data_IF_889064475457
#
_entry.id   IF_889064475457
#
_cell.length_a   1.000
_cell.length_b   1.000
_cell.length_c   1.000
_cell.angle_alpha   90.00
_cell.angle_beta   90.00
_cell.angle_gamma   90.00
#
_symmetry.space_group_name_H-M   'P 1'
#
loop_
_entity.id
_entity.type
_entity.pdbx_description
1 polymer ?
#
# COMPACT_ATOMS: atom_id res chain seq x y z
N UNK A 1 -20.84 30.33 -21.65
CA UNK A 1 -21.43 30.17 -20.62
C UNK A 1 -22.59 28.44 -20.86
N UNK A 2 -21.68 27.62 -20.21
CA UNK A 2 -22.21 26.52 -20.83
C UNK A 2 -22.67 25.46 -19.19
N UNK A 3 -23.70 25.82 -18.61
CA UNK A 3 -24.22 24.43 -17.48
C UNK A 3 -24.08 23.62 -17.82
N UNK A 4 -23.66 22.42 -17.02
CA UNK A 4 -23.39 20.67 -17.18
C UNK A 4 -24.12 20.59 -15.85
N UNK A 5 -25.41 20.04 -15.96
CA UNK A 5 -26.28 19.17 -14.97
C UNK A 5 -26.70 18.27 -15.19
N UNK A 6 -26.40 16.96 -14.73
CA UNK A 6 -26.44 15.77 -14.99
C UNK A 6 -25.92 14.82 -13.66
N UNK A 7 -26.79 14.63 -12.81
CA UNK A 7 -26.12 13.38 -11.81
C UNK A 7 -25.67 11.85 -12.51
N UNK A 8 -24.64 11.67 -12.27
CA UNK A 8 -23.80 9.89 -12.39
C UNK A 8 -22.29 10.32 -11.93
N UNK A 9 -22.00 9.34 -10.88
CA UNK A 9 -20.73 9.16 -10.46
C UNK A 9 -19.77 9.26 -11.21
N UNK A 10 -19.27 10.59 -11.90
CA UNK A 10 -18.18 10.56 -12.52
C UNK A 10 -16.69 10.21 -11.96
N UNK A 11 -16.28 8.94 -12.87
CA UNK A 11 -15.12 8.55 -12.03
C UNK A 11 -13.97 9.87 -12.36
N UNK A 12 -13.86 10.60 -11.74
CA UNK A 12 -12.84 12.01 -12.13
C UNK A 12 -11.21 11.01 -12.13
N UNK A 13 -10.81 11.05 -13.44
CA UNK A 13 -9.45 11.12 -13.73
C UNK A 13 -8.52 11.17 -12.80
N UNK A 14 -7.51 10.46 -12.00
CA UNK A 14 -7.18 10.38 -10.60
C UNK A 14 -6.19 11.54 -10.70
N UNK A 15 -5.87 12.13 -11.68
CA UNK A 15 -4.60 13.30 -12.11
C UNK A 15 -5.82 15.10 -11.76
N UNK A 16 -7.22 14.66 -12.01
CA UNK A 16 -7.91 15.53 -11.97
C UNK A 16 -8.44 15.64 -10.65
N UNK A 17 -8.55 14.92 -9.84
CA UNK A 17 -8.90 14.96 -8.59
C UNK A 17 -7.65 15.70 -8.05
N UNK A 18 -6.44 15.14 -8.28
CA UNK A 18 -5.41 16.18 -7.51
C UNK A 18 -5.22 17.76 -7.73
N UNK A 19 -5.32 17.88 -9.11
CA UNK A 19 -5.52 19.10 -9.72
C UNK A 19 -6.82 20.07 -8.71
N UNK A 20 -7.66 19.30 -8.53
CA UNK A 20 -8.64 20.09 -7.76
C UNK A 20 -8.74 20.27 -6.15
N UNK A 21 -7.85 19.27 -5.29
CA UNK A 21 -7.10 19.33 -4.15
C UNK A 21 -6.31 20.67 -3.93
N UNK A 22 -5.55 20.71 -4.87
CA UNK A 22 -4.17 21.46 -5.21
C UNK A 22 -5.11 23.08 -5.62
N UNK A 23 -5.68 23.30 -6.26
CA UNK A 23 -6.92 24.53 -6.70
C UNK A 23 -7.74 24.72 -5.18
N UNK A 24 -7.69 24.36 -4.05
CA UNK A 24 -8.56 24.18 -3.09
C UNK A 24 -7.54 24.32 -1.78
N UNK A 25 -7.02 24.08 -1.69
CA UNK A 25 -5.11 23.86 -0.62
C UNK A 25 -4.23 24.67 -0.66
N UNK A 26 -3.93 24.85 -1.88
CA UNK A 26 -2.90 25.78 -2.50
C UNK A 26 -3.32 27.22 -3.07
N UNK A 27 -3.64 28.29 -2.60
CA UNK A 27 -3.88 29.45 -3.22
C UNK A 27 -2.69 30.16 -3.86
N UNK A 28 -1.31 29.47 -3.85
CA UNK A 28 0.31 30.24 -4.72
C UNK A 28 0.05 29.48 -6.20
N UNK A 29 -0.85 28.50 -6.44
CA UNK A 29 -0.68 27.68 -7.52
C UNK A 29 0.72 27.32 -7.91
N UNK A 30 1.88 27.59 -6.76
CA UNK A 30 3.09 26.92 -7.20
C UNK A 30 3.23 25.65 -7.07
N UNK A 31 2.61 24.40 -6.48
CA UNK A 31 2.95 22.95 -6.73
C UNK A 31 2.90 22.40 -8.41
N UNK A 32 3.91 21.81 -8.63
CA UNK A 32 4.21 21.15 -9.96
C UNK A 32 3.55 19.88 -10.03
N UNK A 33 2.92 19.61 -10.85
CA UNK A 33 2.43 17.87 -11.11
C UNK A 33 3.03 17.64 -12.64
N UNK A 34 4.12 16.56 -12.52
CA UNK A 34 4.40 16.08 -13.56
C UNK A 34 3.80 14.50 -13.86
N UNK A 35 2.58 14.87 -14.89
CA UNK A 35 2.05 13.36 -15.47
C UNK A 35 3.10 12.41 -15.92
N UNK A 36 3.33 10.95 -15.64
CA UNK A 36 3.73 10.01 -16.46
C UNK A 36 2.84 8.89 -16.27
N UNK A 37 3.29 7.87 -17.01
CA UNK A 37 2.74 6.53 -17.48
C UNK A 37 3.93 5.42 -16.66
N UNK A 38 3.21 5.12 -15.31
CA UNK A 38 2.27 4.74 -15.27
C UNK A 38 1.90 5.69 -13.91
N UNK A 39 3.14 6.53 -13.75
CA UNK A 39 3.30 7.14 -12.28
C UNK A 39 2.58 8.89 -12.32
N UNK A 40 2.27 9.62 -11.96
CA UNK A 40 2.05 10.93 -11.76
C UNK A 40 2.99 11.36 -10.72
N UNK A 41 3.74 12.44 -10.61
CA UNK A 41 4.83 12.78 -9.44
C UNK A 41 4.49 14.50 -8.86
N UNK A 42 4.41 14.94 -7.54
CA UNK A 42 3.67 15.68 -7.31
C UNK A 42 4.25 16.38 -6.17
N UNK A 43 4.70 18.02 -6.39
CA UNK A 43 5.91 18.39 -5.40
C UNK A 43 5.55 19.69 -4.98
N UNK A 44 5.71 20.49 -3.68
CA UNK A 44 5.52 21.52 -3.76
C UNK A 44 6.55 22.28 -4.55
N UNK A 45 6.25 23.84 -4.34
CA UNK A 45 7.36 24.62 -4.63
C UNK A 45 9.48 24.32 -3.70
N UNK A 46 10.25 24.48 -4.36
CA UNK A 46 11.33 24.37 -4.06
C UNK A 46 11.73 22.88 -3.31
N UNK A 47 10.87 21.81 -3.83
CA UNK A 47 11.16 20.54 -2.84
C UNK A 47 12.10 20.14 -3.49
N UNK A 48 13.25 20.13 -2.63
CA UNK A 48 14.35 19.07 -2.46
C UNK A 48 14.23 17.75 -2.44
N UNK A 49 14.74 17.35 -3.10
CA UNK A 49 14.77 15.40 -2.73
C UNK A 49 15.41 15.07 -2.16
N UNK A 50 15.61 14.55 -0.97
CA UNK A 50 16.34 13.54 -0.41
C UNK A 50 16.91 12.79 -1.09
N UNK A 51 18.21 12.03 -1.06
CA UNK A 51 19.21 10.79 -1.78
C UNK A 51 17.74 9.53 -0.80
N UNK A 52 18.10 9.62 0.17
CA UNK A 52 17.13 8.01 1.01
C UNK A 52 16.38 8.90 2.24
N UNK A 53 15.83 8.27 3.48
CA UNK A 53 15.23 8.23 4.24
C UNK A 53 14.03 7.58 4.60
N UNK A 54 13.06 7.81 5.34
CA UNK A 54 11.85 7.10 5.31
C UNK A 54 10.90 7.56 4.98
N UNK A 55 10.18 6.67 4.02
CA UNK A 55 8.78 7.40 2.85
C UNK A 55 7.84 6.18 3.60
N UNK A 56 6.63 6.89 3.00
CA UNK A 56 4.82 6.18 3.34
C UNK A 56 4.65 5.91 1.70
N UNK A 57 4.24 4.31 1.93
CA UNK A 57 2.93 4.28 1.20
C UNK A 57 1.39 3.70 1.37
N UNK A 58 0.94 3.81 0.44
CA UNK A 58 -0.61 4.13 0.92
C UNK A 58 -1.25 2.70 -0.26
N UNK A 59 -1.50 2.08 0.17
CA UNK A 59 -2.38 0.59 -0.62
C UNK A 59 -3.96 1.07 -0.64
N UNK A 60 -4.27 0.67 -2.25
CA UNK A 60 -5.74 0.69 -2.66
C UNK A 60 -5.81 -0.18 -2.78
N UNK A 61 -7.32 -0.52 -2.85
CA UNK A 61 -7.87 -1.42 -3.55
C UNK A 61 -8.17 -0.46 -5.30
N UNK A 62 -8.91 -0.74 -6.68
CA UNK A 62 -9.26 -0.26 -7.81
C UNK A 62 -10.48 0.59 -7.34
N UNK A 63 -11.29 0.30 -6.39
CA UNK A 63 -12.46 0.76 -6.05
C UNK A 63 -11.82 2.04 -4.92
N UNK A 64 -11.14 1.81 -3.95
CA UNK A 64 -11.33 2.66 -3.13
C UNK A 64 -9.97 3.32 -3.48
N UNK A 65 -9.42 3.57 -4.76
CA UNK A 65 -8.36 4.63 -5.10
C UNK A 65 -8.63 5.88 -5.69
N UNK A 66 -9.52 6.15 -6.14
CA UNK A 66 -10.30 7.51 -5.69
C UNK A 66 -10.18 8.55 -4.58
N UNK A 67 -11.41 8.16 -3.49
CA UNK A 67 -11.05 8.38 -2.55
C UNK A 67 -9.82 8.35 -1.79
N UNK A 68 -8.33 7.44 -1.47
CA UNK A 68 -7.56 6.90 -0.91
C UNK A 68 -6.58 8.27 -1.35
N UNK A 69 -6.87 8.73 -2.59
CA UNK A 69 -6.22 9.59 -3.42
C UNK A 69 -6.78 11.00 -3.37
N UNK A 70 -7.46 11.35 -3.35
CA UNK A 70 -8.28 12.60 -2.60
C UNK A 70 -8.00 12.76 -1.14
N UNK A 71 -7.97 12.21 -0.35
CA UNK A 71 -7.86 12.14 1.38
C UNK A 71 -6.49 11.97 1.59
N UNK A 72 -5.51 11.25 1.05
CA UNK A 72 -4.24 11.69 1.06
C UNK A 72 -3.87 12.67 0.52
N UNK A 73 -3.96 12.98 -0.70
CA UNK A 73 -3.92 14.70 -1.27
C UNK A 73 -4.12 15.64 -0.95
N UNK A 74 -5.07 15.74 -0.05
CA UNK A 74 -5.20 16.84 0.61
C UNK A 74 -4.59 16.53 1.94
N UNK A 75 -4.16 15.74 2.49
CA UNK A 75 -2.81 16.04 3.49
C UNK A 75 -1.59 16.29 3.18
N UNK A 76 -1.51 15.75 2.30
CA UNK A 76 0.53 15.70 1.77
C UNK A 76 0.05 17.31 1.25
N UNK A 77 -0.35 17.64 0.72
CA UNK A 77 -0.58 19.00 -0.07
C UNK A 77 -0.76 20.11 1.16
N UNK A 78 -1.74 20.16 2.28
CA UNK A 78 -1.48 20.70 2.85
C UNK A 78 -0.60 20.74 4.11
N UNK A 79 0.18 19.80 4.31
CA UNK A 79 1.47 19.83 4.98
C UNK A 79 2.91 19.98 4.32
N UNK A 80 3.14 20.01 2.68
CA UNK A 80 4.07 20.25 2.02
C UNK A 80 4.65 18.81 1.50
N UNK A 81 4.24 17.94 1.45
CA UNK A 81 5.12 16.67 0.85
C UNK A 81 5.22 16.83 -0.07
N UNK A 82 6.25 16.33 -0.79
CA UNK A 82 5.71 15.59 -2.03
C UNK A 82 5.54 14.24 -2.08
N UNK A 83 4.87 14.01 -3.10
CA UNK A 83 4.37 12.70 -3.27
C UNK A 83 4.55 11.79 -4.67
N UNK A 84 3.83 10.60 -5.20
CA UNK A 84 3.84 9.87 -6.45
C UNK A 84 2.45 9.48 -6.44
N UNK A 85 1.60 8.81 -7.42
CA UNK A 85 0.79 8.30 -7.23
C UNK A 85 0.24 7.38 -8.96
N UNK A 86 -0.19 6.06 -8.99
CA UNK A 86 -0.48 5.55 -10.31
C UNK A 86 -1.99 6.33 -10.69
N UNK A 87 -1.53 6.83 -12.07
CA UNK A 87 -2.90 7.97 -12.33
C UNK A 87 -3.88 7.03 -13.51
N UNK A 88 -3.70 5.64 -13.04
CA UNK A 88 -5.10 4.65 -13.67
C UNK A 88 -5.44 4.11 -13.17
N UNK A 89 -6.86 3.56 -12.85
CA UNK A 89 -7.75 1.98 -12.17
C UNK A 89 -6.77 0.75 -12.52
N UNK A 90 -6.20 1.43 -13.92
CA UNK A 90 -5.84 -0.44 -14.69
C UNK A 90 -4.25 -0.13 -13.74
N UNK A 91 -3.56 1.24 -13.90
CA UNK A 91 -1.92 0.66 -13.45
C UNK A 91 -2.21 -0.14 -11.55
N UNK A 92 -3.32 0.88 -10.98
CA UNK A 92 -3.58 0.52 -9.75
C UNK A 92 -4.00 -1.11 -9.80
N UNK A 93 -4.60 -1.57 -10.75
CA UNK A 93 -4.88 -3.37 -10.86
C UNK A 93 -3.54 -3.69 -11.21
N UNK A 94 -3.05 -3.26 -11.43
CA UNK A 94 -1.93 -3.97 -12.16
C UNK A 94 -0.67 -3.97 -10.64
N UNK A 95 -0.57 -3.42 -9.87
CA UNK A 95 -0.16 -3.39 -8.47
C UNK A 95 -0.94 -4.21 -7.53
N UNK A 96 -1.99 -4.40 -7.76
CA UNK A 96 -2.57 -5.63 -6.76
C UNK A 96 -3.19 -7.25 -7.80
N UNK A 97 -2.08 -6.99 -9.03
CA UNK A 97 -2.51 -8.29 -9.93
C UNK A 97 -1.61 -9.22 -9.26
N UNK A 98 -1.96 -10.57 -9.10
CA UNK A 98 -1.73 -11.69 -8.53
C UNK A 98 0.40 -11.86 -9.50
N UNK A 99 0.40 -11.12 -10.15
CA UNK A 99 1.61 -11.32 -11.31
C UNK A 99 2.87 -9.80 -10.94
N UNK A 100 2.16 -9.11 -9.61
CA UNK A 100 2.84 -8.16 -9.62
C UNK A 100 4.06 -8.13 -9.43
N UNK A 101 5.15 -7.07 -9.19
CA UNK A 101 6.17 -7.52 -8.59
C UNK A 101 6.31 -6.94 -6.94
N UNK A 102 6.70 -8.55 -6.04
CA UNK A 102 5.85 -8.44 -4.71
C UNK A 102 6.57 -7.43 -4.51
N UNK A 103 7.90 -7.22 -4.44
CA UNK A 103 8.18 -6.09 -3.71
C UNK A 103 7.48 -4.54 -3.69
N UNK A 104 6.43 -4.21 -5.19
CA UNK A 104 5.64 -3.11 -5.46
C UNK A 104 4.68 -3.56 -5.23
N UNK A 105 4.24 -4.40 -5.19
CA UNK A 105 2.70 -4.67 -4.82
C UNK A 105 1.72 -4.07 -3.75
N UNK A 106 0.17 -3.61 -4.42
CA UNK A 106 0.29 -2.72 -3.25
C UNK A 106 0.21 -1.31 -3.09
N UNK A 107 1.45 -1.32 -3.46
CA UNK A 107 1.83 0.54 -3.60
C UNK A 107 0.94 1.32 -4.58
N UNK A 108 0.20 1.90 -4.01
CA UNK A 108 -0.58 2.79 -4.72
C UNK A 108 -0.08 4.44 -5.01
N UNK A 109 -0.32 4.95 -3.82
CA UNK A 109 0.43 6.49 -3.12
C UNK A 109 2.10 6.41 -2.52
N UNK A 110 2.83 6.73 -3.21
CA UNK A 110 4.05 7.04 -2.64
C UNK A 110 4.60 8.47 -1.68
N UNK A 111 4.76 8.76 -0.42
CA UNK A 111 5.03 10.21 -0.22
C UNK A 111 6.20 9.99 0.69
N UNK A 112 6.73 11.40 0.38
CA UNK A 112 8.59 11.50 0.58
C UNK A 112 8.51 13.06 1.77
N UNK A 113 8.61 12.51 2.87
CA UNK A 113 8.66 13.39 3.85
C UNK A 113 9.45 13.91 3.68
N UNK A 114 9.98 15.22 3.96
CA UNK A 114 11.06 15.75 4.48
C UNK A 114 12.28 15.46 5.44
N UNK A 115 12.00 14.70 6.72
CA UNK A 115 12.23 15.13 7.96
C UNK A 115 11.46 13.63 8.88
N UNK A 116 11.98 13.04 9.62
CA UNK A 116 11.55 11.66 10.25
C UNK A 116 10.00 12.50 11.49
N UNK A 117 10.02 13.82 11.48
CA UNK A 117 9.00 14.64 12.33
C UNK A 117 7.72 14.18 11.62
N UNK A 118 8.10 14.99 10.01
CA UNK A 118 7.19 15.27 9.22
C UNK A 118 6.51 13.66 9.20
N UNK A 119 7.12 12.67 8.95
CA UNK A 119 6.86 11.36 8.63
C UNK A 119 5.83 11.03 9.92
N UNK A 120 6.27 11.08 11.30
CA UNK A 120 5.47 10.80 12.09
C UNK A 120 3.78 11.39 12.40
N UNK A 121 4.08 12.60 11.80
CA UNK A 121 2.90 13.80 11.78
C UNK A 121 2.05 12.68 10.74
N UNK A 122 2.21 12.83 9.62
CA UNK A 122 1.99 12.40 7.77
C UNK A 122 1.30 10.88 8.16
N UNK A 123 2.04 9.73 9.10
CA UNK A 123 1.34 8.47 9.31
C UNK A 123 0.21 8.72 10.10
N UNK A 124 0.16 9.66 11.11
CA UNK A 124 -1.36 9.49 11.92
C UNK A 124 -2.13 10.71 10.87
N UNK A 125 -1.80 11.63 10.46
CA UNK A 125 -2.84 12.09 9.72
C UNK A 125 -3.40 11.59 8.15
N UNK A 126 -2.64 10.60 7.80
CA UNK A 126 -3.45 9.70 6.53
C UNK A 126 -4.18 8.55 7.05
N UNK A 127 -3.41 7.99 8.03
CA UNK A 127 -4.08 6.68 8.83
C UNK A 127 -6.10 7.25 8.94
N UNK A 128 -6.22 8.33 9.38
CA UNK A 128 -7.41 9.04 9.92
C UNK A 128 -7.99 9.56 8.61
N UNK A 129 -7.31 10.14 7.98
CA UNK A 129 -8.10 10.40 6.47
C UNK A 129 -8.65 9.34 5.90
N UNK A 130 -7.72 8.10 5.78
CA UNK A 130 -7.87 6.58 5.12
C UNK A 130 -8.86 5.48 5.65
N UNK A 131 -9.02 5.90 7.23
CA UNK A 131 -10.03 4.59 7.80
C UNK A 131 -10.78 4.65 7.45
N UNK A 132 -11.16 3.06 7.07
CA UNK A 132 -12.01 2.32 6.60
C UNK A 132 -11.91 2.09 5.30
N UNK A 133 -10.81 2.62 4.32
CA UNK A 133 -10.86 2.14 3.30
C UNK A 133 -10.26 1.07 2.72
N UNK A 134 -10.51 0.41 2.06
CA UNK A 134 -9.73 -1.03 1.87
C UNK A 134 -8.42 -1.12 0.91
N UNK A 135 -7.30 -1.68 1.44
CA UNK A 135 -6.36 -1.64 -0.08
C UNK A 135 -5.39 -3.14 0.82
N UNK A 136 -4.68 -4.07 -0.01
CA UNK A 136 -3.86 -4.64 0.40
C UNK A 136 -2.48 -4.29 1.14
N UNK A 137 -2.26 -5.54 1.43
CA UNK A 137 -0.84 -5.41 2.54
C UNK A 137 0.05 -5.09 1.75
N UNK A 138 0.94 -4.22 2.03
CA UNK A 138 1.86 -3.64 1.26
C UNK A 138 3.42 -4.75 2.08
N UNK A 139 3.87 -5.79 1.55
CA UNK A 139 4.48 -6.64 2.20
C UNK A 139 5.96 -6.38 2.36
N UNK A 140 6.66 -5.61 1.79
CA UNK A 140 7.52 -4.93 1.70
C UNK A 140 7.66 -3.77 3.15
N UNK A 141 6.93 -3.41 3.41
CA UNK A 141 7.07 -2.07 4.43
C UNK A 141 5.47 -2.73 5.79
N UNK A 142 6.43 -1.57 6.47
CA UNK A 142 5.65 -1.95 7.56
C UNK A 142 4.42 -1.38 8.35
N UNK A 143 3.14 -2.06 8.06
CA UNK A 143 2.08 -1.62 8.20
C UNK A 143 1.84 -0.37 9.90
N UNK A 144 1.38 0.87 9.44
CA UNK A 144 1.57 2.19 10.09
C UNK A 144 0.64 1.36 11.98
N UNK A 145 -0.70 0.75 11.42
CA UNK A 145 -1.39 0.55 12.60
C UNK A 145 -2.58 -0.71 12.14
N UNK A 146 -3.19 -1.38 12.67
CA UNK A 146 -4.14 -2.84 12.74
C UNK A 146 -4.90 -1.92 11.60
N UNK A 147 -5.35 -2.68 10.17
CA UNK A 147 -6.20 -2.28 9.44
C UNK A 147 -5.92 -0.68 8.29
N UNK A 148 -5.11 0.04 9.03
CA UNK A 148 -4.25 1.35 8.02
C UNK A 148 -3.93 0.60 6.68
N UNK A 149 -4.65 1.80 5.93
CA UNK A 149 -3.73 1.28 4.42
C UNK A 149 -2.36 1.82 4.02
N UNK A 150 -1.71 2.53 5.60
CA UNK A 150 -0.84 3.33 5.67
C UNK A 150 0.45 2.67 5.46
N UNK A 151 1.61 2.54 5.13
CA UNK A 151 2.53 2.07 5.65
C UNK A 151 4.01 1.92 5.60
N UNK A 152 4.93 1.77 6.04
CA UNK A 152 6.37 3.10 5.26
C UNK A 152 7.70 2.05 5.51
N UNK A 153 8.71 2.56 5.03
CA UNK A 153 10.01 1.90 4.87
C UNK A 153 11.03 2.83 4.77
N UNK A 154 11.97 2.68 5.07
CA UNK A 154 13.62 3.19 4.57
C UNK A 154 13.80 3.13 3.60
N UNK A 155 14.46 3.70 2.53
CA UNK A 155 14.66 3.13 1.34
C UNK A 155 15.36 4.78 0.52
N UNK A 156 15.92 4.09 -0.50
CA UNK A 156 15.96 5.33 -1.77
C UNK A 156 15.27 6.04 -2.33
N UNK A 157 14.88 7.17 -2.57
CA UNK A 157 14.20 8.48 -2.91
C UNK A 157 13.66 8.48 -4.58
N UNK A 158 15.28 8.24 -5.22
CA UNK A 158 15.46 8.08 -6.46
C UNK A 158 15.76 6.96 -7.67
N UNK A 159 15.42 6.80 -8.77
CA UNK A 159 16.02 5.94 -9.46
C UNK A 159 17.27 5.22 -9.08
N UNK A 160 17.91 4.43 -9.23
CA UNK A 160 19.34 3.83 -9.07
C UNK A 160 19.89 4.46 -9.88
N UNK A 161 21.12 5.20 -9.60
CA UNK A 161 21.99 6.01 -9.77
C UNK A 161 23.45 5.15 -10.10
N UNK A 162 23.34 4.72 -9.34
CA UNK A 162 24.87 3.36 -9.18
C UNK A 162 25.07 1.86 -9.87
N UNK A 163 25.77 2.13 -11.34
CA UNK A 163 26.36 0.79 -12.01
C UNK A 163 26.82 -0.42 -10.95
N UNK A 164 26.49 -1.15 -10.96
CA UNK A 164 27.07 -2.32 -10.12
C UNK A 164 28.12 -2.28 -11.19
N UNK A 165 28.92 -3.45 -11.05
CA UNK A 165 30.32 -4.22 -11.64
C UNK A 165 29.70 -5.43 -12.25
N UNK A 166 28.84 -5.97 -12.31
CA UNK A 166 27.85 -6.96 -12.80
C UNK A 166 26.43 -5.90 -14.41
N UNK A 167 26.84 -4.73 -14.30
CA UNK A 167 26.22 -3.93 -15.19
C UNK A 167 25.21 -3.46 -14.65
N UNK A 168 24.27 -3.62 -13.86
CA UNK A 168 22.76 -3.30 -13.29
C UNK A 168 22.69 -1.77 -12.51
N UNK A 169 22.00 -1.32 -13.04
CA UNK A 169 21.82 -0.03 -12.16
C UNK A 169 20.77 -0.22 -11.17
N UNK A 170 21.28 -0.07 -9.86
CA UNK A 170 21.06 -0.61 -8.64
C UNK A 170 21.17 0.80 -7.15
N UNK A 171 19.30 0.95 -6.59
CA UNK A 171 19.80 1.84 -5.50
C UNK A 171 20.42 1.24 -4.27
N UNK A 172 21.31 2.31 -4.10
CA UNK A 172 22.21 2.31 -2.96
C UNK A 172 22.05 3.25 -1.60
N UNK A 173 21.80 2.74 -0.18
CA UNK A 173 21.86 3.68 0.35
C UNK A 173 22.91 3.73 1.43
N UNK A 174 23.20 4.76 1.81
CA UNK A 174 24.42 5.41 2.73
C UNK A 174 24.45 5.12 3.62
N UNK A 175 25.10 3.99 4.50
CA UNK A 175 25.15 3.81 5.91
C UNK A 175 26.11 5.10 6.52
N UNK A 176 25.77 4.95 8.01
CA UNK A 176 26.26 6.22 8.94
C UNK A 176 27.64 6.72 8.99
N UNK A 177 28.61 5.20 8.31
CA UNK A 177 29.80 5.39 8.12
C UNK A 177 30.37 5.31 6.80
N UNK A 178 29.16 5.99 5.61
CA UNK A 178 29.46 6.41 4.42
C UNK A 178 29.21 4.96 3.48
N UNK A 179 29.19 4.50 3.61
CA UNK A 179 29.44 3.45 3.03
C UNK A 179 28.50 2.91 2.05
N UNK A 180 28.26 2.16 0.84
CA UNK A 180 27.01 2.35 0.03
C UNK A 180 26.18 0.41 -0.11
N UNK A 181 25.43 0.17 0.54
CA UNK A 181 24.60 -1.04 0.27
C UNK A 181 23.42 -1.04 -0.39
N UNK A 182 23.26 -2.54 -0.73
CA UNK A 182 22.10 -2.04 -1.76
C UNK A 182 20.67 -1.95 -1.28
N UNK A 183 19.51 -0.82 -1.12
CA UNK A 183 18.05 -0.23 -1.10
C UNK A 183 17.28 -1.99 -1.35
N UNK A 184 17.73 -3.00 -0.77
CA UNK A 184 16.92 -4.41 -1.27
C UNK A 184 15.58 -4.29 -0.60
N UNK A 185 14.66 -4.75 -1.81
CA UNK A 185 13.50 -4.74 -2.00
C UNK A 185 12.46 -6.05 -1.71
N UNK A 186 12.76 -6.77 -0.36
CA UNK A 186 12.20 -7.76 -0.24
C UNK A 186 10.32 -7.92 -0.15
N UNK A 187 10.16 -9.35 -0.59
CA UNK A 187 8.63 -9.83 -0.16
C UNK A 187 8.75 -9.77 1.19
N UNK A 188 9.01 -9.06 2.18
CA UNK A 188 8.60 -9.16 3.62
C UNK A 188 9.56 -7.55 4.18
N UNK A 189 9.03 -6.94 5.57
CA UNK A 189 9.48 -5.95 5.79
C UNK A 189 10.58 -6.31 6.99
N UNK A 190 11.80 -5.63 6.17
CA UNK A 190 13.35 -5.68 6.57
C UNK A 190 13.67 -4.57 7.20
N UNK A 191 13.65 -3.94 8.88
CA UNK A 191 14.08 -2.89 9.14
C UNK A 191 15.25 -2.73 9.30
N UNK A 192 15.92 -1.44 8.57
CA UNK A 192 17.22 -1.20 7.97
C UNK A 192 17.00 0.62 8.75
N UNK A 193 17.97 0.42 9.63
CA UNK A 193 17.74 1.73 10.85
C UNK A 193 16.51 1.94 11.89
N UNK A 194 17.07 2.97 12.92
CA UNK A 194 16.38 3.28 14.09
C UNK A 194 14.34 3.25 13.51
N UNK A 195 13.40 2.84 14.06
CA UNK A 195 12.23 2.91 13.77
C UNK A 195 11.86 4.32 13.67
N UNK A 196 11.10 5.24 13.13
CA UNK A 196 10.89 6.62 13.37
C UNK A 196 9.02 6.43 14.51
N UNK A 197 9.15 7.38 15.76
CA UNK A 197 8.17 7.29 16.16
C UNK A 197 7.84 6.27 17.90
N UNK A 198 6.70 6.48 18.61
CA UNK A 198 6.53 5.58 19.52
C UNK A 198 6.13 4.03 19.44
N UNK A 199 7.11 3.38 19.85
CA UNK A 199 7.06 2.09 19.41
C UNK A 199 7.90 1.02 18.96
N UNK A 200 9.21 1.76 18.70
CA UNK A 200 10.45 1.20 17.98
C UNK A 200 10.75 0.04 18.25
N UNK A 201 10.55 -0.72 19.65
CA UNK A 201 10.85 -1.69 20.05
C UNK A 201 10.16 -2.47 19.94
N UNK A 202 8.56 -2.60 19.69
CA UNK A 202 7.61 -3.41 19.73
C UNK A 202 7.79 -4.61 18.60
N UNK A 203 8.51 -6.45 18.79
CA UNK A 203 8.83 -7.18 18.05
C UNK A 203 7.14 -7.68 17.49
N UNK A 204 7.22 -8.63 16.32
CA UNK A 204 6.49 -8.66 15.44
C UNK A 204 6.01 -9.77 16.39
N UNK A 205 4.91 -9.97 16.79
CA UNK A 205 4.18 -11.00 17.40
C UNK A 205 3.97 -11.77 16.10
N UNK A 206 4.58 -13.01 16.14
CA UNK A 206 3.84 -14.02 14.67
C UNK A 206 3.06 -14.03 14.99
N UNK A 207 1.53 -13.85 13.87
CA UNK A 207 0.08 -13.86 13.88
C UNK A 207 -0.01 -15.20 14.29
N UNK A 208 -0.61 -15.00 15.37
CA UNK A 208 -1.16 -16.95 15.81
C UNK A 208 -2.08 -17.36 14.55
N UNK A 209 -1.68 -18.57 14.03
CA UNK A 209 -3.00 -18.77 13.28
C UNK A 209 -3.78 -19.23 14.28
N UNK A 210 -5.16 -18.58 14.69
CA UNK A 210 -6.24 -19.25 15.17
C UNK A 210 -6.62 -20.29 14.45
N UNK A 211 -6.87 -21.31 14.74
CA UNK A 211 -7.56 -22.44 14.07
C UNK A 211 -9.01 -21.92 13.71
N UNK A 212 -9.55 -22.06 12.69
CA UNK A 212 -11.07 -21.85 12.66
C UNK A 212 -11.58 -22.64 13.10
N UNK A 213 -13.02 -23.03 13.86
CA UNK A 213 -13.95 -23.61 14.54
C UNK A 213 -13.56 -24.81 13.57
N UNK A 214 -13.16 -26.05 14.21
CA UNK A 214 -13.24 -27.17 13.29
C UNK A 214 -14.79 -27.63 12.70
N UNK A 215 -15.34 -27.73 11.33
CA UNK A 215 -16.00 -28.62 11.58
C UNK A 215 -16.43 -30.07 11.88
N UNK A 216 -16.81 -30.40 12.66
CA UNK A 216 -17.22 -31.70 13.68
C UNK A 216 -17.49 -32.63 12.28
N UNK A 217 -17.16 -33.21 12.56
CA UNK A 217 -17.39 -34.40 11.14
C UNK A 217 -18.71 -35.09 12.02
N UNK A 218 -19.93 -34.90 11.77
CA UNK A 218 -20.82 -35.48 12.20
C UNK A 218 -20.62 -37.14 11.65
N UNK A 219 -20.03 -37.74 12.87
CA UNK A 219 -19.90 -39.62 12.93
C UNK A 219 -22.12 -39.38 12.86
N UNK A 220 -22.37 -40.40 11.77
CA UNK A 220 -23.44 -41.39 11.59
C UNK A 220 -23.60 -41.87 13.05
N UNK A 221 -24.70 -41.71 13.16
CA UNK A 221 -25.57 -42.30 14.70
C UNK A 221 -26.35 -43.41 14.16
N UNK A 222 -25.36 -44.75 14.49
CA UNK A 222 -25.58 -45.97 14.74
C UNK A 222 -26.84 -45.95 14.94
N UNK A 223 -28.10 -46.48 14.79
CA UNK A 223 -29.62 -47.20 14.45
C UNK A 223 -29.13 -48.83 14.72
N UNK A 224 -30.21 -49.18 15.78
CA UNK A 224 -30.19 -50.11 16.08
C UNK A 224 -31.40 -51.12 16.64
N UNK A 225 -32.16 -51.98 16.14
CA UNK A 225 -33.19 -52.17 15.94
C UNK A 225 -34.58 -52.44 15.45
N UNK A 226 -34.01 -53.94 14.00
CA UNK A 226 -34.87 -54.70 15.02
C UNK A 226 -36.02 -55.43 13.65
N UNK A 227 -36.34 -57.13 13.34
CA UNK A 227 -35.87 -58.09 13.04
C UNK A 227 -37.03 -58.65 12.18
N UNK A 228 -36.75 -59.57 11.63
CA UNK A 228 -37.47 -60.72 10.56
C UNK A 228 -37.47 -59.83 8.96
N UNK A 229 -37.87 -61.39 8.47
CA UNK A 229 -37.39 -62.95 8.10
C UNK A 229 -37.33 -62.95 6.84
N UNK A 230 -36.14 -64.20 7.06
CA UNK A 230 -36.50 -65.43 5.38
C UNK A 230 -35.90 -64.71 4.50
N UNK A 231 -35.00 -65.45 3.70
CA UNK A 231 -34.66 -66.65 3.67
C UNK A 231 -34.91 -67.10 1.78
N UNK A 232 -33.93 -67.98 1.29
CA UNK A 232 -33.63 -68.69 0.37
C UNK A 232 -32.73 -67.41 -0.82
N UNK A 233 -31.35 -68.01 -0.95
CA UNK A 233 -30.84 -69.40 -2.13
C UNK A 233 -31.41 -68.85 -3.60
N UNK A 234 -30.70 -68.86 -4.46
CA UNK A 234 -29.05 -69.21 -5.18
C UNK A 234 -28.98 -69.21 -6.40
N UNK A 235 -27.62 -69.18 -6.75
CA UNK A 235 -27.02 -68.81 -8.27
C UNK A 235 -26.69 -68.18 -8.79
N UNK A 236 -25.07 -67.97 -8.63
CA UNK A 236 -24.60 -68.20 -10.05
C UNK A 236 -24.49 -68.50 -11.27
N UNK A 237 -24.05 -66.94 -11.75
CA UNK A 237 -23.38 -67.61 -13.01
C UNK A 237 -22.24 -66.28 -13.15
#
# INVERSE_FOLDING_TARGET
MTRVSGSGGCAVALPLAVAQVLAEVDDTGAWRLWPGDPWCMVAPPKHIRRRQGWKLHLSSTVRSAPRVLENAARVLVAHGCAFKFAVTPKAAAELNAVRAVRAMSGTFITAYPADDEQLAMLNAKLHAATEGLPGPAILSDRRYRPGSPVHYRFGCFAHPRELTDEGFYEGRLQAPDGTFVPDRREAWFAARGPLPGPGGDQPLQPGRCVPGPGRARRRGRADQGGPSARGFRAGRA
#
